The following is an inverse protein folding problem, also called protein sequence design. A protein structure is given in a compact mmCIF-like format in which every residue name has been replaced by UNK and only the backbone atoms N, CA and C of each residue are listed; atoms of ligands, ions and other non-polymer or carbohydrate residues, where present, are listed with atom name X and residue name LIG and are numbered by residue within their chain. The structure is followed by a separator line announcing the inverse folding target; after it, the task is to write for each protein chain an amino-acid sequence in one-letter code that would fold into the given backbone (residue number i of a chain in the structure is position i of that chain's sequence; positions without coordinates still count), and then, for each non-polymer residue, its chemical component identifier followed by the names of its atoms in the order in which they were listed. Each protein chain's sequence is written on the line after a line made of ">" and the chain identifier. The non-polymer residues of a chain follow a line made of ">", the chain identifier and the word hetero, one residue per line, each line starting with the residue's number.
data_IF_720714607894
#
_entry.id   IF_720714607894
#
_cell.length_a   1.000
_cell.length_b   1.000
_cell.length_c   1.000
_cell.angle_alpha   90.00
_cell.angle_beta   90.00
_cell.angle_gamma   90.00
#
_symmetry.space_group_name_H-M   'P 1'
#
loop_
_entity.id
_entity.type
_entity.pdbx_description
1 polymer ?
#
# COMPACT_ATOMS: atom_id res chain seq x y z
N UNK A 1 -7.09 6.72 21.88
CA UNK A 1 -8.55 7.44 21.14
C UNK A 1 -7.65 8.59 20.61
N UNK A 2 -7.96 9.99 21.25
CA UNK A 2 -7.51 11.10 20.91
C UNK A 2 -6.18 11.47 20.30
N UNK A 3 -5.61 10.96 21.02
CA UNK A 3 -3.73 10.73 20.88
C UNK A 3 -3.41 9.70 19.37
N UNK A 4 -4.02 8.86 19.25
CA UNK A 4 -3.83 8.06 17.67
C UNK A 4 -4.51 8.85 16.70
N UNK A 5 -5.28 9.63 16.48
CA UNK A 5 -5.79 10.31 15.89
C UNK A 5 -5.25 11.46 15.28
N UNK A 6 -4.84 11.75 16.17
CA UNK A 6 -3.46 13.27 15.90
C UNK A 6 -2.21 12.61 15.09
N UNK A 7 -1.78 11.40 15.62
CA UNK A 7 -0.64 10.66 14.91
C UNK A 7 -1.58 10.61 13.21
N UNK A 8 -2.40 9.92 13.28
CA UNK A 8 -3.18 8.94 11.73
C UNK A 8 -2.70 11.08 10.99
N UNK A 9 -3.16 12.08 11.72
CA UNK A 9 -3.58 13.31 10.87
C UNK A 9 -2.08 13.70 10.55
N UNK A 10 -1.41 13.59 11.79
CA UNK A 10 -0.14 13.98 10.81
C UNK A 10 0.49 13.08 10.27
N UNK A 11 0.44 11.83 9.83
CA UNK A 11 0.89 10.86 8.53
C UNK A 11 0.17 11.44 7.72
N UNK A 12 -1.46 11.76 7.84
CA UNK A 12 -2.10 12.15 6.36
C UNK A 12 -1.65 12.96 5.74
N UNK A 13 -0.95 14.46 6.51
CA UNK A 13 -0.33 15.48 6.30
C UNK A 13 0.89 15.14 5.52
N UNK A 14 1.57 14.13 6.15
CA UNK A 14 3.09 14.03 5.25
C UNK A 14 2.55 13.37 3.93
N UNK A 15 1.19 12.67 3.64
CA UNK A 15 1.15 12.25 2.47
C UNK A 15 0.86 13.55 1.65
N UNK A 16 0.03 14.31 1.96
CA UNK A 16 -0.30 16.09 1.58
C UNK A 16 0.86 16.31 0.59
N UNK A 17 2.16 16.69 1.21
CA UNK A 17 3.49 16.81 1.31
C UNK A 17 4.53 16.26 0.15
N UNK A 18 4.22 15.06 -0.06
CA UNK A 18 4.32 13.87 -1.07
C UNK A 18 3.83 13.79 -2.25
N UNK A 19 2.41 14.03 -2.58
CA UNK A 19 1.25 14.30 -3.02
C UNK A 19 1.74 15.12 -4.37
N UNK A 20 1.78 16.66 -3.27
CA UNK A 20 2.33 17.56 -4.21
C UNK A 20 1.59 18.53 -5.31
N UNK A 21 0.43 18.56 -4.96
CA UNK A 21 -0.55 19.27 -5.82
C UNK A 21 0.20 20.05 -6.13
N UNK A 22 0.58 19.82 -7.41
CA UNK A 22 1.60 21.17 -8.20
C UNK A 22 0.65 22.35 -9.00
N UNK A 23 -0.23 21.96 -8.27
CA UNK A 23 -1.64 22.96 -9.25
C UNK A 23 -1.47 23.18 -11.05
N UNK A 24 -0.55 22.03 -11.52
CA UNK A 24 -0.36 22.09 -13.16
C UNK A 24 -1.19 21.24 -13.95
N UNK A 25 -1.69 20.19 -13.04
CA UNK A 25 -3.10 19.58 -12.85
C UNK A 25 -4.16 19.48 -12.86
N UNK A 26 -4.95 20.34 -13.33
CA UNK A 26 -6.35 21.11 -13.22
C UNK A 26 -7.22 20.00 -12.29
N UNK A 27 -6.92 18.75 -12.60
CA UNK A 27 -7.93 17.60 -12.10
C UNK A 27 -7.83 17.13 -10.29
N UNK A 28 -8.52 17.55 -9.64
CA UNK A 28 -9.26 16.90 -8.51
C UNK A 28 -9.67 15.23 -8.25
N UNK A 29 -9.31 14.80 -9.76
CA UNK A 29 -9.92 13.52 -9.77
C UNK A 29 -8.92 12.57 -9.18
N UNK A 30 -7.78 12.45 -9.44
CA UNK A 30 -6.65 11.81 -9.35
C UNK A 30 -5.84 11.53 -7.55
N UNK A 31 -6.19 12.59 -7.06
CA UNK A 31 -6.05 12.83 -5.31
C UNK A 31 -7.65 11.92 -4.32
N UNK A 32 -8.58 12.39 -5.32
CA UNK A 32 -9.85 11.30 -4.90
C UNK A 32 -9.95 9.76 -4.89
N UNK A 33 -9.32 9.67 -6.50
CA UNK A 33 -9.17 7.84 -6.33
C UNK A 33 -8.40 7.83 -5.33
N UNK A 34 -6.99 8.21 -4.95
CA UNK A 34 -6.24 7.78 -3.71
C UNK A 34 -6.82 7.47 -2.93
N UNK A 35 -7.40 8.34 -2.16
CA UNK A 35 -8.63 8.44 -0.98
C UNK A 35 -9.18 6.98 -1.64
N UNK A 36 -9.89 7.04 -2.57
CA UNK A 36 -11.00 5.84 -2.47
C UNK A 36 -10.31 4.43 -2.15
N UNK A 37 -9.27 4.47 -3.38
CA UNK A 37 -8.38 3.24 -2.89
C UNK A 37 -7.57 2.71 -2.05
N UNK A 38 -7.67 3.92 -0.71
CA UNK A 38 -6.89 3.47 0.41
C UNK A 38 -8.04 3.21 1.19
N UNK A 39 -9.12 3.67 1.19
CA UNK A 39 -10.39 3.15 1.92
C UNK A 39 -10.83 1.19 1.56
N UNK A 40 -10.46 1.45 0.26
CA UNK A 40 -10.77 -0.11 -0.51
C UNK A 40 -9.53 -1.20 0.50
N UNK A 41 -8.44 -0.37 0.27
CA UNK A 41 -7.15 -1.24 0.80
C UNK A 41 -7.82 -1.62 2.46
N UNK A 42 -7.85 -0.62 2.89
CA UNK A 42 -8.11 -0.75 4.86
C UNK A 42 -9.41 -1.93 4.90
N UNK A 43 -10.54 -1.36 4.07
CA UNK A 43 -11.25 -2.87 4.09
C UNK A 43 -11.04 -4.03 3.38
N UNK A 44 -9.75 -4.49 2.62
CA UNK A 44 -9.47 -5.58 1.92
C UNK A 44 -8.36 -6.11 3.38
N UNK A 45 -7.55 -5.43 3.89
CA UNK A 45 -6.56 -5.96 5.22
C UNK A 45 -8.23 -6.49 6.41
N UNK A 46 -9.00 -5.03 6.78
CA UNK A 46 -10.04 -6.16 7.55
C UNK A 46 -10.93 -7.29 7.04
N UNK A 47 -11.02 -7.46 5.33
CA UNK A 47 -11.25 -8.50 5.29
C UNK A 47 -10.69 -9.55 5.69
N UNK A 48 -9.66 -9.62 5.35
CA UNK A 48 -8.60 -11.02 5.24
C UNK A 48 -8.05 -11.54 6.78
N UNK A 49 -8.36 -10.53 7.70
CA UNK A 49 -8.40 -10.56 9.12
C UNK A 49 -9.38 -11.43 9.78
N UNK A 50 -10.62 -11.02 8.90
CA UNK A 50 -12.31 -11.69 9.26
C UNK A 50 -12.24 -12.73 8.83
N UNK A 51 -11.68 -13.61 8.00
CA UNK A 51 -12.00 -14.93 7.16
C UNK A 51 -11.26 -15.74 8.13
N UNK A 52 -11.94 -16.83 8.10
CA UNK A 52 -11.44 -17.58 9.12
C UNK A 52 -10.29 -18.31 9.34
N UNK A 53 -9.79 -18.87 10.42
CA UNK A 53 -8.48 -19.54 10.20
C UNK A 53 -8.48 -20.77 9.28
N UNK A 54 -9.15 -21.32 8.79
CA UNK A 54 -9.64 -22.50 7.98
C UNK A 54 -9.40 -22.20 6.81
N UNK A 55 -10.06 -21.01 6.19
CA UNK A 55 -9.34 -21.20 4.59
C UNK A 55 -7.94 -21.06 4.22
N UNK A 56 -7.29 -21.77 3.29
CA UNK A 56 -5.66 -21.98 2.87
C UNK A 56 -5.73 -20.47 2.03
N UNK A 57 -4.06 -19.51 2.60
CA UNK A 57 -4.09 -18.39 2.26
C UNK A 57 -3.78 -18.80 0.23
N UNK A 58 -3.59 -19.38 0.04
CA UNK A 58 -3.59 -19.52 -1.56
C UNK A 58 -4.74 -19.61 -1.84
N UNK A 59 -5.69 -20.30 -1.46
CA UNK A 59 -7.40 -19.91 -1.58
C UNK A 59 -7.49 -18.46 -1.32
N UNK A 60 -7.25 -17.54 -0.39
CA UNK A 60 -7.22 -16.32 -0.11
C UNK A 60 -6.94 -15.22 -1.72
N UNK A 61 -5.31 -15.73 -1.83
CA UNK A 61 -5.05 -14.74 -2.86
C UNK A 61 -5.49 -15.30 -4.21
N UNK A 62 -5.53 -16.67 -4.38
CA UNK A 62 -6.52 -17.11 -5.65
C UNK A 62 -7.77 -16.13 -6.15
N UNK A 63 -8.62 -16.52 -5.42
CA UNK A 63 -10.15 -15.19 -5.30
C UNK A 63 -9.73 -14.01 -5.49
N UNK A 64 -8.94 -13.06 -4.86
CA UNK A 64 -8.28 -11.72 -4.22
C UNK A 64 -8.02 -11.52 -6.44
N UNK A 65 -6.82 -12.24 -6.55
CA UNK A 65 -6.71 -12.29 -8.54
C UNK A 65 -7.18 -12.65 -9.29
N UNK A 66 -8.20 -13.41 -9.01
CA UNK A 66 -9.45 -14.11 -10.05
C UNK A 66 -9.69 -12.16 -9.73
N UNK A 67 -10.83 -12.03 -8.93
CA UNK A 67 -11.64 -11.52 -9.02
C UNK A 67 -11.12 -9.61 -9.97
N UNK A 68 -9.30 -9.69 -8.99
CA UNK A 68 -9.02 -8.40 -9.60
C UNK A 68 -8.83 -8.51 -11.31
N UNK A 69 -8.63 -9.79 -11.47
CA UNK A 69 -8.63 -10.17 -13.05
C UNK A 69 -10.05 -9.78 -14.10
N UNK A 70 -11.02 -10.20 -13.23
CA UNK A 70 -12.25 -10.29 -13.87
C UNK A 70 -12.62 -8.70 -13.43
N UNK A 71 -12.40 -8.27 -12.94
CA UNK A 71 -12.72 -6.31 -13.01
C UNK A 71 -12.08 -5.28 -13.59
N UNK A 72 -10.01 -5.56 -13.51
CA UNK A 72 -10.23 -5.25 -14.47
C UNK A 72 -9.84 -5.41 -15.91
N UNK A 73 -10.01 -6.69 -16.15
CA UNK A 73 -10.21 -7.28 -17.82
C UNK A 73 -11.65 -6.63 -18.26
N UNK A 74 -12.77 -5.87 -17.38
CA UNK A 74 -14.08 -5.05 -17.45
C UNK A 74 -13.43 -3.92 -18.28
N UNK A 75 -11.98 -3.70 -18.05
CA UNK A 75 -11.17 -2.09 -18.52
C UNK A 75 -11.40 -2.46 -19.92
N UNK A 76 -10.41 -3.43 -20.24
CA UNK A 76 -10.20 -3.97 -21.54
C UNK A 76 -10.76 -3.27 -23.32
N UNK A 77 -12.15 -3.59 -23.16
CA UNK A 77 -12.72 -2.90 -24.49
C UNK A 77 -12.34 -1.30 -24.77
N UNK A 78 -12.30 -0.74 -23.11
CA UNK A 78 -12.58 0.91 -23.42
C UNK A 78 -11.26 1.71 -23.70
N UNK A 79 -9.74 0.71 -23.39
CA UNK A 79 -8.34 0.85 -23.47
C UNK A 79 -7.42 -0.08 -24.04
N UNK A 80 -7.82 -0.91 -24.57
CA UNK A 80 -6.90 -1.83 -25.40
C UNK A 80 -5.91 -1.06 -25.83
N UNK A 81 -4.42 -1.85 -25.60
CA UNK A 81 -3.25 -1.23 -26.28
C UNK A 81 -2.78 -2.41 -26.52
N UNK A 82 -2.15 -3.28 -27.29
CA UNK A 82 -1.63 -4.50 -27.94
C UNK A 82 -0.08 -4.23 -27.37
N UNK A 83 0.31 -5.40 -26.55
CA UNK A 83 1.51 -5.33 -25.89
C UNK A 83 3.05 -5.64 -26.66
N UNK A 84 3.84 -4.98 -26.81
CA UNK A 84 5.15 -5.83 -27.09
C UNK A 84 5.61 -7.01 -26.97
N UNK A 85 6.22 -7.78 -27.45
CA UNK A 85 6.79 -9.41 -26.79
C UNK A 85 7.65 -8.85 -25.72
N UNK A 86 8.71 -7.65 -25.33
CA UNK A 86 9.03 -7.25 -24.55
C UNK A 86 8.47 -6.21 -23.00
N UNK A 87 7.01 -5.67 -23.69
CA UNK A 87 6.37 -5.81 -22.67
C UNK A 87 5.77 -7.20 -21.65
N UNK A 88 5.20 -7.85 -22.93
CA UNK A 88 4.55 -9.45 -22.42
C UNK A 88 5.94 -9.90 -21.55
N UNK A 89 6.93 -10.11 -21.10
CA UNK A 89 7.95 -9.87 -20.36
C UNK A 89 7.86 -9.66 -19.12
N UNK A 90 8.14 -8.50 -19.41
CA UNK A 90 7.96 -7.54 -18.48
C UNK A 90 6.72 -7.37 -17.42
N UNK A 91 5.34 -7.79 -17.81
CA UNK A 91 4.25 -8.42 -17.20
C UNK A 91 3.97 -9.26 -16.64
N UNK A 92 4.58 -10.77 -17.33
CA UNK A 92 4.50 -11.63 -16.52
C UNK A 92 6.00 -11.34 -14.90
N UNK A 93 6.92 -11.18 -15.26
CA UNK A 93 7.91 -10.82 -13.98
C UNK A 93 6.88 -9.63 -12.98
N UNK A 94 6.52 -8.43 -13.69
CA UNK A 94 5.71 -7.81 -12.40
C UNK A 94 4.25 -9.09 -11.64
N UNK A 95 3.49 -9.37 -12.43
CA UNK A 95 2.72 -10.25 -11.96
C UNK A 95 3.24 -11.87 -11.05
N UNK A 96 4.35 -11.98 -11.16
CA UNK A 96 5.18 -12.91 -10.59
C UNK A 96 5.54 -12.37 -8.76
N UNK A 97 6.18 -11.18 -9.60
CA UNK A 97 6.67 -10.18 -8.01
C UNK A 97 5.64 -9.97 -6.76
N UNK A 98 4.06 -9.53 -8.12
CA UNK A 98 3.14 -9.67 -7.26
C UNK A 98 2.25 -10.23 -6.34
N UNK A 99 2.29 -11.13 -7.03
CA UNK A 99 1.25 -12.94 -6.89
C UNK A 99 2.55 -13.09 -5.30
N UNK A 100 3.59 -12.80 -5.54
CA UNK A 100 4.31 -13.59 -4.71
C UNK A 100 4.55 -12.58 -3.34
N UNK A 101 4.03 -10.97 -3.41
CA UNK A 101 3.95 -10.30 -2.26
C UNK A 101 2.42 -10.54 -1.90
N UNK A 102 1.85 -10.39 -2.57
CA UNK A 102 0.66 -10.62 -2.17
C UNK A 102 0.36 -12.00 -1.10
N UNK A 103 1.26 -12.68 -1.41
CA UNK A 103 1.05 -14.22 -0.60
C UNK A 103 1.60 -13.90 0.46
N UNK A 104 2.66 -13.47 0.32
CA UNK A 104 3.64 -13.13 1.87
C UNK A 104 3.18 -11.86 2.68
N UNK A 105 2.46 -11.15 2.08
CA UNK A 105 1.68 -10.09 3.13
C UNK A 105 0.24 -10.92 3.48
N UNK A 106 -0.87 -11.28 2.67
CA UNK A 106 -1.60 -12.32 3.26
C UNK A 106 -0.97 -13.16 4.05
N UNK A 107 0.08 -14.37 4.21
CA UNK A 107 0.65 -14.75 5.23
C UNK A 107 1.36 -14.08 6.65
N UNK A 108 1.67 -13.03 6.03
CA UNK A 108 1.62 -11.73 7.44
C UNK A 108 0.22 -11.47 8.19
N UNK A 109 -0.32 -10.75 7.50
CA UNK A 109 -1.77 -10.47 7.97
C UNK A 109 -2.33 -11.51 8.66
N UNK A 110 -2.48 -12.58 8.75
CA UNK A 110 -2.82 -13.58 9.36
C UNK A 110 -2.35 -14.29 10.28
N UNK A 111 -1.08 -13.75 10.46
CA UNK A 111 0.02 -14.68 11.56
C UNK A 111 0.33 -13.42 12.72
N UNK A 112 0.54 -12.51 12.33
CA UNK A 112 0.31 -11.21 13.02
C UNK A 112 -0.28 -9.88 13.20
N UNK A 113 -0.24 -9.27 14.12
CA UNK A 113 -1.72 -7.67 13.96
C UNK A 113 -1.20 -7.37 13.43
N UNK A 114 -2.21 -6.04 12.49
CA UNK A 114 -1.96 -5.33 10.80
C UNK A 114 -0.93 -3.83 11.59
N UNK A 115 -1.25 -3.63 13.31
CA UNK A 115 -0.69 -2.66 13.49
C UNK A 115 1.19 -2.81 13.95
N UNK A 116 0.93 -4.22 13.79
CA UNK A 116 2.57 -5.21 14.29
C UNK A 116 3.24 -4.84 12.71
N UNK A 117 2.53 -4.92 11.37
CA UNK A 117 3.09 -5.01 10.12
C UNK A 117 2.58 -3.51 9.55
N UNK A 118 2.20 -2.88 10.14
CA UNK A 118 2.03 -1.40 9.23
C UNK A 118 3.33 -0.51 9.11
N UNK A 119 4.45 -0.85 10.47
CA UNK A 119 6.13 -0.09 10.05
C UNK A 119 6.60 -1.01 8.64
N UNK A 120 6.10 -2.69 8.81
CA UNK A 120 7.10 -2.68 7.20
C UNK A 120 6.80 -2.38 5.84
N UNK A 121 5.07 -1.97 6.09
CA UNK A 121 4.82 -1.54 4.33
C UNK A 121 4.92 -0.36 4.16
N UNK A 122 5.66 0.44 5.81
CA UNK A 122 6.07 1.72 5.58
C UNK A 122 7.65 1.83 4.24
N UNK A 123 8.49 0.54 4.78
CA UNK A 123 9.31 0.82 3.66
C UNK A 123 9.29 0.60 2.42
N UNK A 124 8.39 0.27 2.13
CA UNK A 124 8.02 0.25 0.54
C UNK A 124 8.38 1.37 -0.03
N UNK A 125 8.38 2.40 0.44
CA UNK A 125 8.00 4.25 0.33
C UNK A 125 9.95 3.90 -0.02
N UNK A 126 10.67 3.48 0.87
CA UNK A 126 11.90 3.90 0.83
C UNK A 126 13.37 2.80 -0.66
N UNK A 127 12.18 1.64 -0.93
CA UNK A 127 12.37 0.71 -1.71
C UNK A 127 12.06 1.23 -2.95
N UNK A 128 10.88 2.55 -3.28
CA UNK A 128 10.31 3.34 -4.29
C UNK A 128 10.81 3.83 -5.03
N UNK A 129 11.54 4.95 -3.56
CA UNK A 129 12.25 5.93 -4.00
C UNK A 129 13.69 5.48 -4.72
N UNK A 130 14.26 4.69 -3.71
CA UNK A 130 15.72 3.90 -4.16
C UNK A 130 15.64 3.20 -5.78
N UNK A 131 14.27 2.51 -6.23
CA UNK A 131 14.33 1.95 -7.56
C UNK A 131 13.58 3.18 -8.12
N UNK A 132 13.29 4.40 -8.11
CA UNK A 132 12.58 5.29 -8.85
C UNK A 132 13.97 6.20 -9.10
N UNK A 133 15.25 5.93 -8.39
CA UNK A 133 16.23 6.98 -8.44
C UNK A 133 17.20 6.19 -9.33
N UNK A 134 17.44 4.63 -9.15
CA UNK A 134 18.11 3.66 -9.81
C UNK A 134 17.60 3.70 -11.38
N UNK A 135 16.59 3.61 -11.66
CA UNK A 135 16.06 2.65 -12.87
C UNK A 135 15.32 4.35 -13.76
N UNK A 136 14.94 5.41 -12.96
CA UNK A 136 14.47 6.01 -13.84
C UNK A 136 15.19 7.93 -13.38
N UNK A 137 16.24 7.53 -12.56
CA UNK A 137 16.81 9.08 -12.11
C UNK A 137 16.02 10.13 -11.67
N UNK A 138 14.90 9.25 -11.12
CA UNK A 138 13.95 10.44 -10.35
C UNK A 138 14.54 10.60 -9.10
N UNK A 139 14.53 12.33 -8.83
CA UNK A 139 15.12 13.04 -7.97
C UNK A 139 13.96 13.39 -6.86
N UNK A 140 14.20 12.85 -5.69
CA UNK A 140 13.18 13.34 -4.41
C UNK A 140 13.27 14.36 -4.12
N UNK A 141 12.49 15.50 -4.02
CA UNK A 141 12.36 16.96 -3.70
C UNK A 141 12.21 16.92 -1.93
N UNK A 142 13.10 17.74 -1.25
CA UNK A 142 13.24 18.25 -0.39
C UNK A 142 12.42 18.50 0.60
N UNK A 143 11.18 18.68 -0.41
CA UNK A 143 9.87 18.98 0.47
C UNK A 143 8.77 17.30 0.33
N UNK A 144 9.44 16.64 -0.55
CA UNK A 144 8.65 14.92 -0.51
C UNK A 144 9.48 14.44 0.77
N UNK A 145 10.82 14.45 1.38
CA UNK A 145 11.47 13.88 1.59
C UNK A 145 10.72 14.65 3.59
N UNK A 146 10.71 15.24 3.17
CA UNK A 146 9.44 16.07 4.59
C UNK A 146 8.64 15.42 5.20
N UNK A 147 7.75 15.13 4.02
CA UNK A 147 6.50 14.32 3.93
C UNK A 147 6.65 13.10 3.99
N UNK A 148 7.81 12.31 3.70
CA UNK A 148 8.37 11.09 4.16
C UNK A 148 8.41 10.79 5.48
N UNK A 149 9.26 11.38 6.29
CA UNK A 149 9.48 11.81 7.57
C UNK A 149 8.14 12.03 8.65
N UNK A 150 7.49 12.84 7.87
CA UNK A 150 6.35 12.78 8.78
C UNK A 150 5.83 11.43 8.55
N UNK A 151 5.11 10.77 7.59
CA UNK A 151 4.14 9.71 7.65
C UNK A 151 5.10 8.72 8.68
N UNK A 152 6.29 8.11 7.89
CA UNK A 152 7.26 7.53 9.09
C UNK A 152 7.17 7.54 10.41
N UNK A 153 7.81 8.79 10.42
CA UNK A 153 7.60 9.01 12.08
C UNK A 153 5.84 9.13 12.91
N UNK A 154 5.22 9.54 12.22
CA UNK A 154 4.03 9.43 12.74
C UNK A 154 3.50 7.54 13.38
N UNK A 155 3.72 6.95 12.50
CA UNK A 155 3.02 5.06 11.92
C UNK A 155 4.75 4.86 12.68
N UNK A 156 5.53 5.18 13.17
CA UNK A 156 7.06 4.60 14.33
C UNK A 156 5.84 4.75 15.99
N UNK A 157 5.85 6.30 15.90
CA UNK A 157 4.94 6.94 17.11
C UNK A 157 3.57 5.67 17.49
N UNK A 158 2.75 5.41 16.62
CA UNK A 158 1.07 4.78 16.62
C UNK A 158 1.68 3.23 17.04
N UNK A 159 2.92 2.86 16.18
CA UNK A 159 3.45 1.36 16.81
C UNK A 159 4.31 1.34 17.61
N UNK A 160 5.30 2.28 18.56
CA UNK A 160 5.67 2.43 19.64
C UNK A 160 4.73 2.36 21.21
N UNK A 161 3.69 2.55 20.63
CA UNK A 161 2.52 3.10 21.75
C UNK A 161 1.45 1.70 21.29
N UNK A 162 1.55 1.00 20.64
CA UNK A 162 0.34 -0.07 20.77
C UNK A 162 0.59 -1.51 21.32
N UNK A 163 2.83 -1.26 21.37
CA UNK A 163 3.27 -2.14 22.75
C UNK A 163 3.11 -2.07 23.58
N UNK A 164 2.29 -0.73 23.96
CA UNK A 164 2.84 -0.31 25.85
C UNK A 164 1.38 -0.36 25.73
N UNK A 165 0.50 -1.05 25.29
CA UNK A 165 -1.10 -1.06 25.87
C UNK A 165 -0.76 -2.74 25.84
N UNK A 166 -0.48 -3.58 25.63
CA UNK A 166 -0.06 -4.83 25.88
C UNK A 166 1.27 -5.23 26.82
N UNK A 167 0.94 -4.45 28.11
CA UNK A 167 1.88 -4.95 28.96
C UNK A 167 2.03 -6.93 29.14
N UNK A 168 3.15 -7.22 29.42
CA UNK A 168 3.20 -8.98 29.13
C UNK A 168 1.56 -9.40 30.30
N UNK A 169 1.23 -9.90 29.53
CA UNK A 169 0.11 -10.99 30.66
C UNK A 169 0.55 -12.59 31.30
N UNK A 170 1.12 -11.80 32.14
CA UNK A 170 1.93 -13.05 33.34
C UNK A 170 0.10 -13.42 33.93
#
# INVERSE_FOLDING_TARGET
>A
MRRDALAALVGFVGVLFVVRPDGSHSSWLGPVLLIVSAIFGALSIIQIKRIRPTDDSGTTVLFFTFVGTVVMGASLPFAWRTPSIEALGLMAWLGAFATAGQLLMTMAFRQADAAALAPYNYTSIVWAVLFGYVFWGETVSAVSLAGIAMIVGSSIAVALRGRQAEGPSV
#
